data_IF_052565855291
#
_entry.id   IF_052565855291
#
_cell.length_a   1.000
_cell.length_b   1.000
_cell.length_c   1.000
_cell.angle_alpha   90.00
_cell.angle_beta   90.00
_cell.angle_gamma   90.00
#
_symmetry.space_group_name_H-M   'P 1'
#
loop_
_entity.id
_entity.type
_entity.pdbx_description
1 polymer ?
#
# COMPACT_ATOMS: atom_id res chain seq x y z
N UNK A 1 23.85 -14.58 6.77
CA UNK A 1 22.19 -13.41 6.89
C UNK A 1 22.83 -12.10 6.57
N UNK A 2 23.76 -11.38 7.25
CA UNK A 2 23.50 -9.96 7.13
C UNK A 2 24.87 -9.32 5.90
N UNK A 3 25.35 -10.08 5.23
CA UNK A 3 25.94 -9.49 3.64
C UNK A 3 24.50 -9.84 2.69
N UNK A 4 23.91 -10.68 2.72
CA UNK A 4 22.31 -10.37 1.73
C UNK A 4 21.58 -9.16 1.59
N UNK A 5 21.31 -8.59 2.74
CA UNK A 5 20.98 -7.40 3.52
C UNK A 5 21.28 -6.50 2.71
N UNK A 6 22.80 -5.87 3.26
CA UNK A 6 23.49 -5.15 2.67
C UNK A 6 23.32 -4.94 1.09
N UNK A 7 23.31 -6.06 0.41
CA UNK A 7 23.46 -5.95 -1.16
C UNK A 7 21.76 -5.78 -1.70
N UNK A 8 20.94 -5.70 -0.96
CA UNK A 8 19.36 -5.33 -1.16
C UNK A 8 19.18 -3.98 -0.90
N UNK A 9 19.52 -3.67 -0.37
CA UNK A 9 20.00 -2.17 0.24
C UNK A 9 20.80 -1.52 -0.99
N UNK A 10 21.59 -1.55 -1.06
CA UNK A 10 22.20 -1.22 -2.64
C UNK A 10 21.82 -1.03 -3.40
N UNK A 11 20.73 -2.26 -3.87
CA UNK A 11 20.38 -2.37 -5.25
C UNK A 11 18.92 -1.54 -4.91
N UNK A 12 17.95 -1.08 -4.37
CA UNK A 12 17.01 0.08 -4.09
C UNK A 12 17.74 1.49 -4.28
N UNK A 13 19.04 1.61 -3.90
CA UNK A 13 19.34 3.19 -3.77
C UNK A 13 19.89 3.47 -5.12
N UNK A 14 20.07 2.38 -6.18
CA UNK A 14 20.81 2.59 -7.51
C UNK A 14 19.39 2.18 -8.22
N UNK A 15 18.26 2.02 -8.39
CA UNK A 15 17.10 2.42 -9.24
C UNK A 15 16.35 3.54 -8.58
N UNK A 16 16.17 3.64 -7.44
CA UNK A 16 15.66 5.27 -7.23
C UNK A 16 16.34 5.99 -7.64
N UNK A 17 18.22 6.24 -7.72
CA UNK A 17 19.07 7.28 -7.51
C UNK A 17 18.86 7.65 -9.03
N UNK A 18 19.17 6.08 -10.00
CA UNK A 18 18.91 6.50 -11.62
C UNK A 18 18.05 7.11 -11.82
N UNK A 19 16.59 6.74 -11.34
CA UNK A 19 14.89 8.46 -11.56
C UNK A 19 15.51 9.34 -11.41
N UNK A 20 16.04 9.78 -10.08
CA UNK A 20 16.12 11.12 -9.83
C UNK A 20 17.53 12.17 -10.27
N UNK A 21 18.36 10.59 -10.28
CA UNK A 21 19.50 11.55 -11.21
C UNK A 21 19.38 11.81 -12.72
N UNK A 22 18.81 10.91 -13.67
CA UNK A 22 18.12 11.23 -15.07
C UNK A 22 17.43 12.45 -15.23
N UNK A 23 16.53 12.38 -13.78
CA UNK A 23 15.21 13.49 -13.36
C UNK A 23 16.22 15.12 -13.41
N UNK A 24 17.07 15.19 -13.07
CA UNK A 24 18.45 16.09 -12.32
C UNK A 24 17.46 16.52 -10.90
N UNK A 25 16.66 15.68 -9.83
CA UNK A 25 15.98 15.82 -9.01
C UNK A 25 16.73 16.17 -7.69
N UNK A 26 16.89 17.28 -6.95
CA UNK A 26 17.55 17.72 -5.69
C UNK A 26 16.71 16.76 -5.15
N UNK A 27 17.82 16.03 -3.92
CA UNK A 27 17.38 15.00 -3.02
C UNK A 27 18.66 15.00 -2.00
N UNK A 28 18.45 14.55 -1.19
CA UNK A 28 19.10 13.99 -0.06
C UNK A 28 18.05 12.38 1.24
N UNK A 29 19.28 11.94 1.02
CA UNK A 29 18.93 10.32 1.70
C UNK A 29 19.04 11.33 3.02
N UNK A 30 17.66 10.61 4.21
CA UNK A 30 17.87 11.30 5.91
C UNK A 30 18.53 10.11 6.28
N UNK A 31 17.89 9.00 5.80
CA UNK A 31 18.65 8.16 6.71
C UNK A 31 18.65 6.73 6.00
N UNK A 32 19.18 5.94 6.03
CA UNK A 32 19.49 4.49 5.70
C UNK A 32 18.52 3.69 6.11
N UNK A 33 17.93 2.71 5.50
CA UNK A 33 16.87 1.95 6.07
C UNK A 33 17.56 0.74 7.11
N UNK A 34 16.98 0.98 8.70
CA UNK A 34 17.87 0.04 9.77
C UNK A 34 17.09 -1.48 9.26
N UNK A 35 16.87 -2.08 7.84
CA UNK A 35 16.52 -3.38 7.73
C UNK A 35 15.07 -3.64 7.31
N UNK A 36 15.36 -4.74 6.71
CA UNK A 36 13.87 -4.76 6.30
C UNK A 36 12.85 -5.66 7.44
N UNK A 37 11.74 -4.72 8.06
CA UNK A 37 11.16 -4.58 8.28
C UNK A 37 9.70 -5.26 8.07
N UNK A 38 9.27 -6.74 8.41
CA UNK A 38 7.96 -7.12 7.66
C UNK A 38 7.84 -6.99 5.93
N UNK A 39 8.95 -7.47 5.43
CA UNK A 39 9.16 -7.45 3.94
C UNK A 39 8.81 -6.12 3.21
N UNK A 40 9.06 -5.29 3.73
CA UNK A 40 8.91 -3.87 3.64
C UNK A 40 10.71 -2.58 3.50
N UNK A 41 11.03 -2.46 2.46
CA UNK A 41 12.36 -1.49 2.75
C UNK A 41 11.66 -0.02 2.43
N UNK A 42 12.17 0.73 3.74
CA UNK A 42 11.59 2.55 3.85
C UNK A 42 13.19 2.96 3.52
N UNK A 43 12.62 4.15 2.32
CA UNK A 43 14.00 5.27 2.49
C UNK A 43 13.17 6.69 2.75
N UNK A 44 13.95 7.19 3.58
CA UNK A 44 13.73 8.75 4.08
C UNK A 44 14.47 9.64 2.73
N UNK A 45 14.04 10.57 1.82
CA UNK A 45 14.16 11.19 1.15
C UNK A 45 13.76 13.03 1.54
N UNK A 46 14.24 13.82 1.78
CA UNK A 46 13.82 15.24 1.72
C UNK A 46 14.26 15.53 0.25
N UNK A 47 13.27 16.14 -0.03
CA UNK A 47 13.70 17.08 -1.74
C UNK A 47 12.86 18.22 -2.18
N UNK A 48 13.49 18.77 -2.06
CA UNK A 48 12.90 20.42 -2.31
C UNK A 48 11.49 20.32 -3.19
N UNK A 49 10.85 21.44 -2.51
CA UNK A 49 9.74 21.86 -2.99
C UNK A 49 9.10 22.07 -4.53
N UNK A 50 10.14 22.35 -5.18
CA UNK A 50 9.78 23.06 -6.56
C UNK A 50 9.95 21.63 -7.65
N UNK A 51 10.18 20.45 -6.88
CA UNK A 51 10.40 18.89 -7.79
C UNK A 51 9.04 18.12 -7.81
N UNK A 52 7.80 18.86 -6.29
CA UNK A 52 6.74 17.95 -6.05
C UNK A 52 6.13 17.38 -7.56
N UNK A 53 6.01 18.57 -8.53
CA UNK A 53 5.04 18.12 -9.62
C UNK A 53 5.81 17.29 -10.66
N UNK A 54 6.75 17.29 -10.77
CA UNK A 54 7.41 15.90 -11.78
C UNK A 54 7.38 14.88 -10.70
N UNK A 55 7.69 14.82 -9.45
CA UNK A 55 8.13 13.97 -8.75
C UNK A 55 7.21 12.43 -8.59
N UNK A 56 5.47 12.89 -9.08
CA UNK A 56 4.74 11.49 -9.30
C UNK A 56 5.02 11.13 -10.53
N UNK A 57 5.23 11.86 -12.00
CA UNK A 57 5.33 11.34 -13.01
C UNK A 57 6.71 10.88 -12.98
N UNK A 58 7.63 11.15 -12.20
CA UNK A 58 8.53 10.18 -12.35
C UNK A 58 8.93 8.72 -11.62
N UNK A 59 8.31 8.94 -10.10
CA UNK A 59 8.28 7.69 -9.93
C UNK A 59 7.38 6.73 -10.18
N UNK A 60 5.93 6.94 -11.02
CA UNK A 60 5.04 6.90 -11.74
C UNK A 60 6.14 5.51 -12.45
N UNK A 61 7.25 5.81 -13.60
CA UNK A 61 7.67 5.77 -14.56
C UNK A 61 8.66 4.20 -13.61
N UNK A 62 9.39 4.79 -12.95
CA UNK A 62 9.60 3.45 -11.95
C UNK A 62 8.81 2.42 -10.97
N UNK A 63 8.05 2.31 -11.87
CA UNK A 63 6.85 1.76 -11.02
C UNK A 63 6.39 1.85 -9.40
N UNK A 64 6.71 3.15 -9.13
CA UNK A 64 5.92 3.49 -7.76
C UNK A 64 4.77 3.87 -8.00
N UNK A 65 4.47 4.53 -6.61
CA UNK A 65 2.71 4.95 -6.53
C UNK A 65 2.63 5.07 -5.17
N UNK A 66 2.20 7.01 -5.52
CA UNK A 66 1.63 7.24 -4.34
C UNK A 66 0.58 6.64 -3.38
N UNK A 67 0.66 6.75 -2.20
CA UNK A 67 -0.37 6.35 -1.43
C UNK A 67 -0.94 7.67 -0.54
N UNK A 68 -2.26 7.84 -1.39
CA UNK A 68 -3.06 8.95 -0.76
C UNK A 68 -3.68 8.81 0.58
N UNK A 69 -3.64 10.05 1.61
CA UNK A 69 -3.78 9.79 2.81
C UNK A 69 -3.12 8.84 3.95
N UNK A 70 -2.04 8.57 3.59
CA UNK A 70 -1.03 8.15 4.36
C UNK A 70 0.39 9.03 4.63
N UNK A 71 0.52 9.42 6.22
CA UNK A 71 1.63 10.59 6.54
C UNK A 71 0.75 11.55 6.74
N UNK A 72 1.35 12.51 7.53
CA UNK A 72 1.18 13.59 8.81
C UNK A 72 1.93 14.95 7.54
N UNK A 73 1.52 16.30 7.24
CA UNK A 73 2.20 17.05 6.89
C UNK A 73 3.45 16.75 5.65
N UNK A 74 3.95 16.63 5.78
CA UNK A 74 5.14 17.19 4.35
C UNK A 74 5.86 15.90 3.50
N UNK A 75 4.56 14.94 4.43
CA UNK A 75 5.62 13.32 3.93
C UNK A 75 4.18 13.01 3.06
N UNK A 76 5.38 12.65 1.86
CA UNK A 76 4.22 11.65 0.96
C UNK A 76 5.00 10.38 0.80
N UNK A 77 4.03 9.75 0.91
CA UNK A 77 4.50 7.56 0.87
C UNK A 77 4.48 7.22 -0.40
N UNK A 78 5.18 6.84 -1.54
CA UNK A 78 5.60 6.36 -2.76
C UNK A 78 5.71 4.71 -2.27
N UNK A 79 4.91 3.68 -2.93
CA UNK A 79 5.51 2.39 -3.26
C UNK A 79 5.58 1.47 -3.92
N UNK A 80 6.51 1.08 -3.96
CA UNK A 80 6.78 0.07 -5.40
C UNK A 80 6.56 -1.28 -5.00
N UNK A 81 6.92 -2.14 -6.10
CA UNK A 81 7.20 -3.64 -5.51
C UNK A 81 8.09 -4.52 -6.19
N UNK A 82 8.62 -5.22 -5.99
CA UNK A 82 10.08 -6.18 -6.63
C UNK A 82 9.41 -7.58 -6.35
N UNK A 83 8.71 -7.63 -7.77
CA UNK A 83 8.68 -9.53 -7.84
C UNK A 83 9.80 -10.25 -7.74
N UNK A 84 11.26 -10.22 -7.81
CA UNK A 84 11.96 -11.26 -7.40
C UNK A 84 12.12 -11.34 -6.37
N UNK A 85 12.42 -10.20 -5.58
CA UNK A 85 12.49 -10.53 -4.30
C UNK A 85 11.09 -10.90 -3.28
N UNK A 86 9.65 -10.40 -3.60
CA UNK A 86 8.57 -10.43 -2.97
C UNK A 86 8.42 -9.08 -1.79
N UNK A 87 9.65 -8.16 -1.97
CA UNK A 87 9.46 -6.78 -1.09
C UNK A 87 9.44 -6.25 -1.86
N UNK A 88 8.18 -5.06 -0.49
CA UNK A 88 7.83 -3.70 -0.55
C UNK A 88 8.92 -2.78 -0.75
N UNK A 89 9.23 -1.67 -1.52
CA UNK A 89 9.66 -0.84 -1.31
C UNK A 89 8.76 0.23 -1.17
N UNK A 90 9.26 1.44 -0.14
CA UNK A 90 8.35 2.44 0.66
C UNK A 90 9.64 3.34 0.39
N UNK A 91 9.20 4.78 -0.13
CA UNK A 91 10.01 6.34 -0.41
C UNK A 91 9.12 7.21 0.83
N UNK A 92 10.02 7.63 2.04
CA UNK A 92 9.17 8.66 2.58
C UNK A 92 9.72 9.66 1.95
N UNK A 93 8.90 10.66 1.30
CA UNK A 93 9.37 11.64 0.60
C UNK A 93 8.85 13.04 1.62
N UNK A 94 10.03 13.62 1.59
CA UNK A 94 9.45 15.12 3.03
C UNK A 94 10.25 16.29 2.23
N UNK A 95 9.23 17.46 2.00
CA UNK A 95 9.64 18.74 1.77
C UNK A 95 10.28 19.48 2.52
N UNK A 96 9.87 19.52 3.76
CA UNK A 96 9.88 20.37 4.97
C UNK A 96 10.87 19.17 6.15
N UNK A 97 11.55 19.40 6.49
CA UNK A 97 12.04 18.92 8.66
C UNK A 97 11.32 19.79 9.41
N UNK A 98 10.02 19.03 9.14
CA UNK A 98 8.88 19.17 10.45
C UNK A 98 8.83 18.20 12.02
N UNK A 99 8.99 18.63 12.90
CA UNK A 99 9.10 17.70 13.91
C UNK A 99 8.21 18.19 14.73
N UNK A 100 7.61 17.56 16.10
CA UNK A 100 6.87 17.02 16.91
C UNK A 100 5.74 16.10 17.06
N UNK A 101 5.24 14.98 17.57
CA UNK A 101 4.26 14.28 17.57
C UNK A 101 3.36 15.38 18.28
N UNK A 102 1.51 15.08 17.93
CA UNK A 102 1.14 14.13 16.40
C UNK A 102 1.22 14.84 15.29
N UNK A 103 1.48 15.90 14.90
CA UNK A 103 1.13 17.16 13.71
C UNK A 103 2.61 17.78 13.26
N UNK A 104 3.75 16.90 14.14
CA UNK A 104 4.57 17.55 13.16
C UNK A 104 5.02 19.38 13.18
N UNK A 105 4.54 19.59 13.53
CA UNK A 105 3.78 21.64 13.62
C UNK A 105 5.37 22.87 13.66
N UNK A 106 6.55 22.17 14.43
CA UNK A 106 7.87 22.72 14.57
C UNK A 106 8.67 22.44 13.05
N UNK A 107 8.79 23.43 12.37
CA UNK A 107 9.85 23.55 11.24
C UNK A 107 11.28 23.98 11.55
N UNK A 108 12.32 23.65 10.68
CA UNK A 108 13.35 24.04 10.38
C UNK A 108 13.47 23.70 8.52
N UNK A 109 13.93 25.02 8.61
CA UNK A 109 14.47 25.37 7.29
C UNK A 109 15.18 23.92 6.29
N UNK A 110 14.39 23.58 5.54
CA UNK A 110 15.06 21.83 4.63
C UNK A 110 16.46 22.44 3.66
N UNK A 111 16.33 24.05 3.14
CA UNK A 111 17.30 24.79 2.21
C UNK A 111 18.37 24.76 2.68
N UNK A 112 18.82 25.15 3.64
CA UNK A 112 20.29 24.94 4.35
C UNK A 112 20.98 23.41 4.23
N UNK A 113 20.24 22.52 4.40
CA UNK A 113 20.52 21.51 4.09
C UNK A 113 20.58 20.73 2.75
N UNK A 114 19.74 21.24 2.10
CA UNK A 114 19.80 20.98 0.32
C UNK A 114 20.93 21.09 -0.18
N UNK A 115 21.38 22.64 -0.07
CA UNK A 115 22.71 23.28 -0.47
C UNK A 115 24.19 22.86 -0.04
N UNK A 116 23.79 22.26 1.49
CA UNK A 116 25.13 21.57 1.97
C UNK A 116 25.29 19.68 2.00
N UNK A 117 24.36 19.52 0.96
CA UNK A 117 24.39 18.29 1.17
C UNK A 117 25.77 17.27 0.42
N UNK A 118 26.15 16.08 1.02
CA UNK A 118 27.70 15.90 0.03
C UNK A 118 27.17 14.35 -0.48
N UNK A 119 27.89 14.07 -1.91
CA UNK A 119 27.64 12.58 -2.22
C UNK A 119 28.77 11.94 -1.51
N UNK A 120 28.40 10.71 -1.29
CA UNK A 120 28.38 9.03 -0.78
C UNK A 120 28.25 7.93 -1.80
N UNK A 121 28.80 6.98 -1.79
CA UNK A 121 28.65 5.93 -2.50
C UNK A 121 26.94 5.38 -2.99
N UNK A 122 26.12 6.06 -2.16
CA UNK A 122 24.91 5.53 -2.11
C UNK A 122 24.01 6.86 -2.85
N UNK A 123 24.71 7.90 -3.24
CA UNK A 123 24.00 9.41 -3.65
C UNK A 123 24.22 10.31 -2.77
N UNK A 124 23.16 11.48 -2.47
CA UNK A 124 23.86 12.44 -2.32
C UNK A 124 23.09 11.91 -0.32
N UNK A 125 23.55 12.67 0.51
CA UNK A 125 23.16 12.38 1.94
C UNK A 125 23.46 13.88 2.55
N UNK A 126 23.25 13.87 3.77
CA UNK A 126 23.38 15.32 5.39
C UNK A 126 24.81 14.99 5.35
N UNK A 127 25.39 16.02 5.10
CA UNK A 127 26.43 15.98 6.44
C UNK A 127 26.87 15.67 7.71
N UNK A 128 27.64 14.99 7.96
CA UNK A 128 27.74 14.45 9.03
C UNK A 128 27.04 15.38 10.05
N UNK A 129 27.63 16.54 10.35
CA UNK A 129 26.73 17.80 11.37
C UNK A 129 25.20 17.88 11.19
N UNK A 130 25.12 18.11 9.92
CA UNK A 130 23.56 18.14 9.76
C UNK A 130 22.59 16.76 9.71
N UNK A 131 23.09 15.56 9.74
CA UNK A 131 22.92 14.02 10.41
C UNK A 131 22.40 14.35 11.43
N UNK A 132 23.44 14.23 12.42
CA UNK A 132 23.37 14.69 13.88
C UNK A 132 22.44 15.55 14.55
N UNK A 133 22.38 16.96 14.04
CA UNK A 133 21.16 17.37 14.49
C UNK A 133 19.75 16.92 14.05
N UNK A 134 19.93 16.61 12.66
CA UNK A 134 18.22 16.25 12.73
C UNK A 134 17.69 14.68 13.17
N UNK A 135 18.89 13.73 13.72
CA UNK A 135 18.44 13.05 14.25
C UNK A 135 18.14 13.00 15.47
N UNK A 136 19.01 14.01 16.03
CA UNK A 136 18.89 14.58 17.98
C UNK A 136 17.69 15.11 17.76
N UNK A 137 16.95 16.15 17.01
CA UNK A 137 15.87 16.27 17.09
C UNK A 137 14.39 15.28 16.87
N UNK A 138 14.86 14.32 15.85
CA UNK A 138 13.72 13.30 15.80
C UNK A 138 13.65 12.72 17.07
N UNK A 139 14.54 12.21 17.53
CA UNK A 139 14.33 11.55 18.50
C UNK A 139 13.69 11.92 19.77
N UNK A 140 14.33 13.32 19.60
CA UNK A 140 13.85 13.95 21.20
C UNK A 140 12.68 14.76 21.39
N UNK A 141 12.15 15.02 19.95
CA UNK A 141 10.49 15.90 19.64
C UNK A 141 9.61 14.80 18.89
N UNK A 142 9.96 13.78 18.19
CA UNK A 142 9.06 12.53 17.41
C UNK A 142 8.86 11.23 18.39
N UNK A 143 10.08 10.57 18.51
CA UNK A 143 10.31 9.33 19.22
C UNK A 143 9.97 9.74 20.34
N UNK A 144 10.39 10.36 21.11
CA UNK A 144 10.27 10.73 23.00
C UNK A 144 11.53 9.91 23.33
N UNK A 145 12.20 9.08 22.50
CA UNK A 145 13.48 8.21 23.40
C UNK A 145 14.62 8.09 22.30
N UNK A 146 15.65 7.75 22.75
CA UNK A 146 16.89 7.37 21.94
C UNK A 146 16.99 5.86 22.60
N UNK A 147 17.01 5.40 20.83
CA UNK A 147 16.80 3.72 20.45
C UNK A 147 18.27 3.36 20.99
N UNK A 148 18.89 2.50 21.01
CA UNK A 148 20.44 1.64 21.09
C UNK A 148 20.94 2.31 19.84
N UNK A 149 20.52 2.37 18.43
CA UNK A 149 20.87 2.46 17.23
C UNK A 149 21.08 4.00 17.05
N UNK A 150 19.85 4.68 17.54
CA UNK A 150 20.37 6.06 17.53
C UNK A 150 21.32 6.44 18.26
N UNK A 151 21.38 5.88 19.67
CA UNK A 151 22.68 6.40 20.20
C UNK A 151 23.98 6.15 20.10
N UNK A 152 23.78 5.37 19.69
CA UNK A 152 25.06 5.16 19.04
C UNK A 152 25.44 5.59 17.62
N UNK A 153 24.81 6.01 16.79
CA UNK A 153 24.31 6.62 15.72
C UNK A 153 25.25 8.19 16.19
N UNK A 154 24.41 8.94 16.84
CA UNK A 154 24.62 10.48 17.63
C UNK A 154 25.98 10.29 18.16
N UNK A 155 26.37 9.18 19.12
CA UNK A 155 27.66 9.65 19.69
C UNK A 155 28.52 9.40 18.33
N UNK A 156 28.54 8.57 17.55
CA UNK A 156 29.70 8.69 16.41
C UNK A 156 30.11 9.64 15.59
N UNK A 157 28.68 10.44 15.19
CA UNK A 157 28.88 11.64 14.49
C UNK A 157 29.09 12.59 15.69
N UNK A 158 28.87 12.81 17.09
CA UNK A 158 29.60 13.82 17.89
C UNK A 158 30.73 13.52 17.99
N UNK A 159 31.45 12.57 17.75
CA UNK A 159 33.40 12.20 18.16
C UNK A 159 33.51 12.55 16.87
N UNK A 160 33.33 12.19 15.55
CA UNK A 160 33.59 12.33 13.96
C UNK A 160 33.59 14.23 13.74
N UNK A 161 32.68 14.36 14.24
CA UNK A 161 32.33 16.00 13.03
C UNK A 161 33.06 17.01 14.24
N UNK A 162 32.92 18.13 13.11
CA UNK A 162 33.61 19.29 13.46
C UNK A 162 32.59 19.59 14.36
N UNK A 163 33.38 20.00 15.86
CA UNK A 163 33.25 20.47 16.95
C UNK A 163 32.06 22.04 17.04
N UNK A 164 32.86 23.14 16.46
CA UNK A 164 32.56 24.38 15.97
C UNK A 164 31.69 24.02 15.32
N UNK A 165 30.91 23.69 14.08
CA UNK A 165 29.34 23.25 13.55
C UNK A 165 28.88 22.55 14.53
N UNK A 166 29.27 21.55 14.94
CA UNK A 166 28.16 21.15 15.97
C UNK A 166 27.21 21.88 16.83
N UNK A 167 28.32 22.85 17.70
CA UNK A 167 27.92 23.54 18.61
C UNK A 167 26.90 24.62 17.83
N UNK A 168 27.34 24.93 16.59
CA UNK A 168 26.44 26.22 16.06
C UNK A 168 25.25 25.59 15.66
N UNK A 169 25.08 24.72 15.22
CA UNK A 169 23.95 23.78 15.01
C UNK A 169 22.96 23.58 16.53
N UNK A 170 23.57 23.26 17.29
CA UNK A 170 23.17 23.24 18.72
C UNK A 170 22.33 24.49 19.24
N UNK A 171 23.67 25.93 19.43
CA UNK A 171 22.89 27.46 19.69
C UNK A 171 21.84 27.38 18.36
N UNK A 172 21.52 27.00 17.34
CA UNK A 172 20.75 27.53 16.54
C UNK A 172 19.62 27.09 16.50
N UNK A 173 18.93 25.58 16.95
CA UNK A 173 18.21 24.74 16.88
C UNK A 173 17.79 24.20 18.08
N UNK A 174 18.67 23.79 18.89
CA UNK A 174 18.64 23.18 20.20
C UNK A 174 19.22 23.79 21.54
N UNK A 175 19.58 25.33 21.97
CA UNK A 175 20.67 26.10 22.55
C UNK A 175 20.34 25.36 23.92
N UNK A 176 19.53 24.80 24.58
CA UNK A 176 19.23 24.20 25.88
C UNK A 176 20.08 23.12 25.95
N UNK A 177 20.87 22.53 24.78
CA UNK A 177 21.76 21.30 25.22
C UNK A 177 23.33 21.76 24.70
N UNK A 178 23.63 21.85 25.84
CA UNK A 178 25.28 21.97 25.31
C UNK A 178 25.98 21.41 25.72
N UNK A 179 27.35 21.53 25.01
CA UNK A 179 28.55 20.45 25.23
C UNK A 179 29.13 19.44 25.75
N UNK A 180 28.65 19.93 27.09
CA UNK A 180 28.98 19.38 27.87
C UNK A 180 27.73 18.25 28.55
N UNK A 181 26.71 18.09 27.95
CA UNK A 181 25.64 17.26 27.92
C UNK A 181 25.58 16.43 26.52
N UNK A 182 25.95 16.97 25.48
CA UNK A 182 26.82 15.82 24.64
C UNK A 182 28.02 15.00 24.75
N UNK A 183 28.79 15.22 25.63
CA UNK A 183 29.96 14.64 25.42
C UNK A 183 29.54 13.66 26.77
N UNK A 184 28.85 13.68 27.84
CA UNK A 184 28.19 13.13 28.90
C UNK A 184 27.47 11.81 27.84
N UNK A 185 26.42 12.25 27.37
CA UNK A 185 26.08 10.92 26.43
C UNK A 185 26.56 10.13 25.38
N UNK A 186 27.54 11.44 25.13
CA UNK A 186 28.41 10.29 23.92
C UNK A 186 29.37 9.05 24.60
N UNK A 187 29.98 9.56 25.40
CA UNK A 187 30.55 8.98 26.70
C UNK A 187 30.21 7.63 27.22
N UNK A 188 28.89 8.09 27.49
CA UNK A 188 28.15 6.54 28.33
C UNK A 188 27.35 6.09 27.12
N UNK A 189 27.36 6.50 26.07
CA UNK A 189 26.10 6.20 24.64
C UNK A 189 24.77 5.64 25.14
N UNK A 190 24.34 7.10 25.97
CA UNK A 190 23.15 7.35 26.35
C UNK A 190 22.69 8.81 26.46
N UNK A 191 21.99 8.83 25.45
CA UNK A 191 20.68 10.10 25.33
C UNK A 191 19.73 10.20 25.72
N UNK A 192 19.05 9.49 26.57
CA UNK A 192 17.63 9.48 27.28
C UNK A 192 17.61 11.23 28.41
N UNK A 193 18.86 11.44 28.66
CA UNK A 193 19.10 12.16 29.72
C UNK A 193 18.66 13.35 29.20
N UNK A 194 18.78 13.60 27.74
CA UNK A 194 18.69 14.84 26.78
C UNK A 194 16.86 14.85 26.85
N UNK A 195 16.32 13.71 27.04
CA UNK A 195 14.67 14.16 27.23
C UNK A 195 14.15 14.67 28.20
N UNK A 196 14.92 15.39 29.19
CA UNK A 196 14.66 16.72 29.82
C UNK A 196 14.15 17.77 29.65
N UNK A 197 15.05 18.02 28.15
CA UNK A 197 15.42 19.41 27.80
C UNK A 197 14.47 19.68 26.67
N UNK A 198 13.86 18.59 26.39
CA UNK A 198 12.95 18.58 25.76
C UNK A 198 11.69 19.45 25.11
N UNK A 199 11.49 19.99 26.13
CA UNK A 199 10.26 21.33 26.48
C UNK A 199 11.20 22.48 26.25
N UNK A 200 12.13 22.86 26.86
CA UNK A 200 13.44 23.94 26.24
C UNK A 200 13.09 23.86 24.58
N UNK A 201 13.64 22.70 23.76
CA UNK A 201 13.97 22.82 22.51
C UNK A 201 12.45 22.77 22.07
N UNK A 202 11.45 22.60 22.58
CA UNK A 202 10.29 23.07 21.78
C UNK A 202 9.77 24.26 21.58
N UNK A 203 10.45 24.78 22.60
CA UNK A 203 9.79 26.44 23.21
C UNK A 203 10.37 27.50 22.15
N UNK A 204 11.80 26.77 22.04
CA UNK A 204 12.90 27.40 21.58
C UNK A 204 12.19 27.55 19.66
N UNK A 205 11.98 26.30 18.81
CA UNK A 205 11.94 25.86 17.77
C UNK A 205 10.36 27.04 17.51
N UNK A 206 9.35 26.62 18.80
CA UNK A 206 7.79 27.37 18.51
C UNK A 206 8.21 29.13 18.43
N UNK A 207 8.94 29.50 19.52
CA UNK A 207 9.32 31.37 19.07
C UNK A 207 9.80 31.98 17.73
N UNK A 208 10.71 30.76 17.50
CA UNK A 208 11.17 31.49 16.25
C UNK A 208 10.25 31.35 14.67
N UNK A 209 9.10 30.77 14.98
CA UNK A 209 8.13 30.76 14.25
C UNK A 209 6.80 30.37 14.45
N UNK A 210 6.08 31.18 15.39
CA UNK A 210 4.80 30.85 16.24
C UNK A 210 3.64 31.28 14.86
N UNK A 211 3.59 31.98 14.25
CA UNK A 211 2.63 31.80 13.40
C UNK A 211 2.50 31.01 12.09
N UNK A 212 3.68 30.12 11.93
CA UNK A 212 3.95 29.10 11.11
C UNK A 212 3.57 28.04 11.84
N UNK A 213 3.96 28.12 12.82
CA UNK A 213 3.62 26.59 13.78
C UNK A 213 2.07 26.33 13.93
N UNK A 214 1.71 27.78 14.45
CA UNK A 214 -0.34 27.36 14.74
C UNK A 214 -0.72 26.85 13.77
N UNK A 215 -0.83 27.92 12.62
CA UNK A 215 -0.83 27.62 11.03
C UNK A 215 -1.06 26.39 10.86
N UNK A 216 0.46 25.52 10.81
CA UNK A 216 0.24 24.24 10.56
C UNK A 216 0.02 23.23 11.39
N UNK A 217 -0.87 23.48 12.99
CA UNK A 217 -1.01 22.13 13.52
C UNK A 217 -2.94 22.96 12.88
N UNK A 218 -3.39 24.15 12.88
CA UNK A 218 -4.75 24.32 12.18
C UNK A 218 -4.96 23.53 11.11
N UNK A 219 -3.87 23.71 9.88
CA UNK A 219 -4.38 23.45 8.61
C UNK A 219 -3.83 21.52 8.75
N UNK A 220 -3.02 21.15 9.47
CA UNK A 220 -3.15 19.57 9.47
C UNK A 220 -4.28 19.24 10.22
N UNK A 221 -5.00 19.69 11.17
CA UNK A 221 -5.63 19.07 12.15
C UNK A 221 -7.19 18.98 11.02
N UNK A 222 -7.38 20.13 10.16
CA UNK A 222 -8.43 20.47 9.40
C UNK A 222 -8.26 19.35 8.05
N UNK A 223 -7.05 19.06 7.60
CA UNK A 223 -6.34 17.94 6.75
C UNK A 223 -7.06 16.95 6.99
N UNK A 224 -6.44 16.70 8.18
CA UNK A 224 -6.55 15.33 9.11
C UNK A 224 -8.44 14.30 8.73
N UNK A 225 -9.17 15.64 8.80
CA UNK A 225 -10.85 15.35 8.74
C UNK A 225 -10.94 15.50 7.59
N UNK A 226 -10.24 16.16 6.36
CA UNK A 226 -10.95 16.16 4.99
C UNK A 226 -10.38 14.68 4.41
N UNK A 227 -9.34 13.89 5.15
CA UNK A 227 -8.44 12.88 4.25
C UNK A 227 -9.40 11.68 3.50
N UNK A 228 -10.69 11.23 4.67
CA UNK A 228 -11.51 10.63 3.84
C UNK A 228 -11.96 11.29 2.03
N UNK A 229 -12.23 12.40 2.12
CA UNK A 229 -12.54 13.33 0.98
C UNK A 229 -11.54 13.10 0.09
N UNK A 230 -10.05 13.50 0.65
CA UNK A 230 -8.93 13.21 -0.39
C UNK A 230 -8.53 11.89 -1.10
N UNK A 231 -8.96 10.84 -0.46
CA UNK A 231 -8.85 9.51 -0.61
C UNK A 231 -10.19 9.27 -1.78
N UNK A 232 -11.20 9.81 -1.57
CA UNK A 232 -12.41 9.58 -2.39
C UNK A 232 -12.19 10.23 -3.83
N UNK A 233 -11.87 11.24 -3.70
CA UNK A 233 -11.43 11.99 -5.07
C UNK A 233 -9.84 12.07 -5.41
N UNK A 234 -8.57 11.50 -4.98
CA UNK A 234 -7.79 10.64 -5.84
C UNK A 234 -7.30 9.34 -5.36
N UNK A 235 -8.51 9.04 -4.78
CA UNK A 235 -8.10 7.08 -4.99
C UNK A 235 -8.47 6.44 -5.57
N UNK A 236 -7.47 5.58 -6.24
CA UNK A 236 -7.68 4.71 -7.48
C UNK A 236 -8.51 3.67 -7.13
N UNK A 237 -9.02 3.36 -8.28
CA UNK A 237 -10.24 2.71 -8.35
C UNK A 237 -9.95 1.77 -9.49
N UNK A 238 -9.12 0.51 -8.39
CA UNK A 238 -9.07 -0.87 -9.00
C UNK A 238 -9.73 -1.49 -8.99
N UNK A 239 -10.28 -2.29 -9.54
CA UNK A 239 -11.32 -3.50 -9.23
C UNK A 239 -10.54 -5.07 -9.91
N UNK A 240 -10.73 -5.94 -9.36
CA UNK A 240 -9.73 -7.28 -9.53
C UNK A 240 -10.64 -8.66 -9.38
N UNK A 241 -10.97 -9.52 -10.50
CA UNK A 241 -11.56 -10.60 -10.52
C UNK A 241 -10.66 -11.93 -10.46
N UNK A 242 -10.59 -12.11 -9.41
CA UNK A 242 -9.84 -13.62 -9.28
C UNK A 242 -11.20 -15.24 -9.84
N UNK A 243 -10.69 -15.06 -10.45
CA UNK A 243 -11.16 -16.93 -11.28
C UNK A 243 -10.55 -17.98 -10.77
N UNK A 244 -10.85 -18.74 -10.51
CA UNK A 244 -10.23 -20.22 -10.16
C UNK A 244 -11.21 -21.52 -10.27
N UNK A 245 -10.92 -22.63 -10.90
CA UNK A 245 -11.58 -24.09 -10.87
C UNK A 245 -11.34 -24.48 -9.13
N UNK A 246 -12.32 -25.03 -8.31
CA UNK A 246 -12.24 -25.76 -7.32
C UNK A 246 -10.83 -26.03 -6.97
N UNK A 247 -10.25 -25.95 -5.93
CA UNK A 247 -9.22 -26.99 -5.32
C UNK A 247 -7.91 -25.51 -5.73
N UNK A 248 -7.96 -24.53 -6.52
CA UNK A 248 -6.53 -23.92 -6.86
C UNK A 248 -5.94 -23.01 -5.74
N UNK A 249 -7.00 -22.69 -4.79
CA UNK A 249 -5.72 -21.70 -3.87
C UNK A 249 -6.82 -20.40 -3.58
N UNK A 250 -7.85 -20.26 -4.35
CA UNK A 250 -8.13 -18.75 -4.22
C UNK A 250 -8.45 -17.76 -3.41
N UNK A 251 -9.59 -18.39 -2.77
CA UNK A 251 -9.72 -17.99 -1.54
C UNK A 251 -9.01 -17.57 -0.10
N UNK A 252 -7.46 -18.47 -0.78
CA UNK A 252 -6.75 -18.70 0.76
C UNK A 252 -5.72 -17.40 0.12
N UNK A 253 -5.64 -16.95 -1.57
CA UNK A 253 -4.90 -15.86 -1.91
C UNK A 253 -5.82 -14.36 -1.83
N UNK A 254 -6.99 -14.59 -1.68
CA UNK A 254 -8.19 -13.42 -1.68
C UNK A 254 -7.40 -12.99 -0.37
N UNK A 255 -7.90 -13.57 0.66
CA UNK A 255 -7.36 -13.03 2.25
C UNK A 255 -5.89 -12.64 2.48
N UNK A 256 -5.23 -13.54 1.60
CA UNK A 256 -3.41 -13.04 2.16
C UNK A 256 -3.59 -11.43 0.89
N UNK A 257 -3.91 -11.08 0.07
CA UNK A 257 -4.00 -9.79 -0.66
C UNK A 257 -5.05 -9.13 0.52
N UNK A 258 -6.09 -9.26 0.83
CA UNK A 258 -6.87 -8.43 2.10
C UNK A 258 -6.23 -8.64 3.42
N UNK A 259 -5.18 -8.91 3.28
CA UNK A 259 -4.27 -8.60 4.63
C UNK A 259 -3.13 -7.87 4.99
N UNK A 260 -2.58 -7.60 3.76
CA UNK A 260 -1.56 -6.38 2.51
C UNK A 260 -2.14 -5.22 3.20
N UNK A 261 -1.88 -4.30 3.93
CA UNK A 261 -2.23 -2.97 4.53
C UNK A 261 -1.59 -2.37 3.18
N UNK A 262 -1.02 -2.52 2.56
CA UNK A 262 -0.16 -1.66 1.25
C UNK A 262 -1.40 -1.78 -0.08
N UNK A 263 -2.00 -2.72 -0.24
CA UNK A 263 -3.31 -3.11 -1.31
C UNK A 263 -4.13 -2.23 -0.88
N UNK A 264 -4.32 -1.93 0.24
CA UNK A 264 -5.84 -1.61 1.00
C UNK A 264 -7.40 -2.30 0.33
N UNK A 265 -6.81 -3.52 0.25
CA UNK A 265 -8.05 -4.03 -0.19
C UNK A 265 -9.21 -4.71 0.57
N UNK A 266 -10.41 -4.41 -0.20
CA UNK A 266 -11.80 -5.08 -0.18
C UNK A 266 -12.23 -6.30 -0.77
N UNK A 267 -12.05 -7.49 -0.22
CA UNK A 267 -12.84 -8.88 -0.65
C UNK A 267 -14.33 -9.07 -0.67
N UNK A 268 -15.02 -8.70 -1.86
CA UNK A 268 -16.42 -8.98 -1.90
C UNK A 268 -16.64 -10.29 -3.01
N UNK A 269 -17.54 -11.30 -2.73
CA UNK A 269 -17.86 -12.46 -3.07
C UNK A 269 -19.01 -12.10 -3.94
N UNK A 270 -18.22 -12.20 -5.45
CA UNK A 270 -19.22 -11.82 -6.40
C UNK A 270 -20.08 -13.16 -7.16
N UNK A 271 -19.48 -14.51 -6.71
CA UNK A 271 -20.46 -15.50 -7.28
C UNK A 271 -22.48 -15.63 -6.91
N UNK A 272 -22.78 -16.33 -7.72
CA UNK A 272 -24.49 -16.18 -7.47
C UNK A 272 -24.36 -17.23 -6.57
N UNK A 273 -24.02 -18.30 -6.30
CA UNK A 273 -24.41 -19.38 -5.61
C UNK A 273 -23.17 -19.76 -3.74
N UNK A 274 -23.30 -18.46 -3.37
CA UNK A 274 -22.55 -18.45 -2.14
C UNK A 274 -23.72 -19.11 -0.61
N UNK A 275 -22.68 -19.74 -0.22
CA UNK A 275 -23.54 -19.76 1.41
C UNK A 275 -23.60 -19.01 2.58
N UNK A 276 -23.22 -17.59 1.99
CA UNK A 276 -22.87 -16.60 2.97
C UNK A 276 -24.04 -15.81 2.83
N UNK A 277 -25.29 -16.03 3.63
CA UNK A 277 -26.82 -15.91 3.74
C UNK A 277 -27.00 -15.58 5.25
N UNK A 278 -28.36 -15.03 5.37
CA UNK A 278 -28.96 -14.62 6.43
C UNK A 278 -29.65 -16.19 6.42
N UNK A 279 -29.94 -16.43 7.99
CA UNK A 279 -30.35 -17.65 8.59
C UNK A 279 -31.72 -18.10 7.92
N UNK A 280 -32.47 -16.80 7.42
CA UNK A 280 -34.00 -17.37 5.99
C UNK A 280 -33.46 -16.94 5.20
N UNK A 281 -32.19 -16.92 4.64
CA UNK A 281 -31.42 -17.47 3.05
C UNK A 281 -31.87 -18.93 3.18
N UNK A 282 -31.26 -19.04 4.56
CA UNK A 282 -30.50 -21.00 4.73
C UNK A 282 -31.72 -22.11 4.93
N UNK A 283 -32.79 -21.10 5.48
CA UNK A 283 -34.10 -21.78 5.72
C UNK A 283 -34.80 -22.25 4.60
N UNK A 284 -34.66 -21.11 3.59
CA UNK A 284 -35.37 -21.34 2.42
C UNK A 284 -34.84 -22.18 1.33
N UNK A 285 -33.70 -22.44 1.37
CA UNK A 285 -33.07 -23.32 0.79
C UNK A 285 -33.29 -24.30 1.19
N UNK A 286 -33.02 -24.70 1.83
CA UNK A 286 -33.79 -26.12 3.01
C UNK A 286 -34.99 -26.48 2.62
N UNK A 287 -36.17 -25.67 2.22
CA UNK A 287 -37.34 -25.62 2.31
C UNK A 287 -37.58 -25.91 0.85
N UNK A 288 -36.74 -25.43 0.01
CA UNK A 288 -36.94 -25.77 -1.43
C UNK A 288 -36.27 -27.27 -1.63
N UNK A 289 -34.71 -27.77 -0.78
CA UNK A 289 -34.69 -28.51 -1.30
C UNK A 289 -35.27 -29.88 -1.10
N UNK A 290 -36.20 -29.64 0.18
CA UNK A 290 -37.07 -30.56 0.60
C UNK A 290 -37.71 -31.40 -0.23
N UNK A 291 -38.55 -30.48 -1.08
CA UNK A 291 -40.03 -30.99 -1.66
C UNK A 291 -39.83 -29.90 -3.10
N UNK A 292 -38.84 -30.71 -4.10
CA UNK A 292 -38.23 -29.58 -5.43
C UNK A 292 -39.68 -29.78 -6.41
N UNK A 293 -40.47 -30.28 -6.15
CA UNK A 293 -41.45 -30.57 -7.41
C UNK A 293 -43.16 -30.26 -6.59
N UNK A 294 -43.18 -29.84 -5.72
CA UNK A 294 -44.69 -29.69 -4.98
C UNK A 294 -45.11 -28.17 -5.73
N UNK A 295 -46.26 -27.87 -5.86
CA UNK A 295 -46.87 -26.98 -6.15
C UNK A 295 -46.60 -25.57 -5.58
N UNK A 296 -47.05 -26.14 -3.90
CA UNK A 296 -46.60 -24.81 -2.39
C UNK A 296 -45.08 -24.49 -2.87
N UNK A 297 -44.63 -25.15 -3.18
CA UNK A 297 -43.17 -24.44 -3.40
C UNK A 297 -42.73 -23.41 -4.61
N UNK A 298 -43.77 -23.08 -5.16
CA UNK A 298 -43.61 -21.98 -6.08
C UNK A 298 -43.58 -20.62 -5.74
N UNK A 299 -43.96 -20.52 -4.68
CA UNK A 299 -44.13 -18.95 -4.35
C UNK A 299 -42.62 -18.88 -3.68
N UNK A 300 -42.25 -19.54 -2.43
CA UNK A 300 -40.74 -20.09 -2.06
C UNK A 300 -39.44 -20.08 -2.99
N UNK A 301 -39.63 -20.70 -4.15
CA UNK A 301 -38.78 -20.31 -5.23
C UNK A 301 -38.96 -18.79 -5.83
N UNK A 302 -40.06 -18.24 -5.92
CA UNK A 302 -39.71 -16.72 -6.34
C UNK A 302 -39.33 -16.14 -5.32
N UNK A 303 -39.41 -16.20 -3.93
CA UNK A 303 -39.07 -15.59 -2.83
C UNK A 303 -37.85 -15.60 -2.76
N UNK A 304 -37.11 -17.20 -3.00
CA UNK A 304 -35.72 -17.71 -2.70
C UNK A 304 -34.60 -16.97 -4.48
N UNK A 305 -35.41 -16.58 -5.34
CA UNK A 305 -34.75 -15.96 -6.26
C UNK A 305 -34.39 -14.55 -6.01
N UNK A 306 -35.37 -13.81 -5.39
CA UNK A 306 -35.85 -12.40 -5.04
C UNK A 306 -34.35 -11.93 -4.27
N UNK A 307 -34.65 -12.89 -2.74
CA UNK A 307 -33.92 -12.86 -1.77
C UNK A 307 -32.25 -12.86 -2.28
N UNK A 308 -31.73 -13.52 -3.12
CA UNK A 308 -30.28 -13.79 -3.94
C UNK A 308 -30.16 -12.68 -4.71
N UNK A 309 -31.23 -12.51 -5.62
CA UNK A 309 -31.12 -10.34 -6.03
C UNK A 309 -30.45 -9.67 -5.16
N UNK A 310 -31.69 -9.24 -4.42
CA UNK A 310 -30.89 -8.15 -2.74
C UNK A 310 -29.67 -8.55 -2.45
N UNK A 311 -29.24 -9.62 -1.97
CA UNK A 311 -28.18 -9.89 -1.69
C UNK A 311 -26.77 -9.55 -2.76
N UNK A 312 -27.05 -9.76 -3.80
CA UNK A 312 -26.20 -9.92 -5.19
C UNK A 312 -26.39 -8.22 -5.25
N UNK A 313 -27.30 -7.27 -5.09
CA UNK A 313 -27.31 -5.87 -5.11
C UNK A 313 -26.64 -5.05 -4.20
N UNK A 314 -26.60 -5.87 -2.77
CA UNK A 314 -26.26 -5.25 -1.59
C UNK A 314 -24.83 -5.33 -2.05
N UNK A 315 -24.30 -6.95 -2.51
CA UNK A 315 -22.60 -6.81 -2.59
C UNK A 315 -22.11 -6.18 -3.72
N UNK A 316 -22.63 -5.59 -4.50
CA UNK A 316 -22.69 -4.28 -5.63
C UNK A 316 -22.28 -3.29 -4.77
N UNK A 317 -23.10 -2.90 -4.43
CA UNK A 317 -23.43 -1.38 -3.31
C UNK A 317 -22.14 -1.30 -2.88
N UNK A 318 -21.69 -2.59 -1.75
CA UNK A 318 -20.65 -2.53 -0.90
C UNK A 318 -19.14 -2.44 -1.58
N UNK A 319 -19.10 -2.87 -3.20
CA UNK A 319 -18.10 -2.94 -4.22
C UNK A 319 -17.87 -1.51 -4.56
N UNK A 320 -19.03 -0.92 -4.74
CA UNK A 320 -18.98 0.35 -5.90
C UNK A 320 -18.89 1.23 -4.96
N UNK A 321 -19.13 1.51 -3.26
CA UNK A 321 -18.32 2.42 -2.40
C UNK A 321 -17.14 2.01 -1.79
N UNK A 322 -16.72 0.98 -1.89
CA UNK A 322 -15.26 0.51 -1.29
C UNK A 322 -14.64 1.10 -2.46
N UNK A 323 -14.77 0.76 -3.95
CA UNK A 323 -14.37 1.54 -5.00
C UNK A 323 -14.20 2.89 -4.80
N UNK A 324 -15.34 3.60 -4.46
CA UNK A 324 -15.55 4.65 -4.59
C UNK A 324 -14.62 5.76 -3.27
N UNK A 325 -14.23 4.67 -2.56
CA UNK A 325 -13.61 5.57 -0.99
C UNK A 325 -12.19 4.63 -1.54
N UNK A 326 -11.60 4.56 -2.68
CA UNK A 326 -10.32 4.51 -3.21
C UNK A 326 -9.72 3.56 -2.87
N UNK A 327 -10.61 2.36 -1.90
CA UNK A 327 -9.98 0.80 -1.82
C UNK A 327 -10.03 0.07 -2.92
N UNK A 328 -8.84 -0.62 -3.06
CA UNK A 328 -8.72 -2.18 -4.48
C UNK A 328 -9.57 -3.01 -4.27
N UNK A 329 -10.65 -3.15 -5.05
CA UNK A 329 -11.58 -4.40 -4.50
C UNK A 329 -11.36 -5.73 -5.45
N UNK A 330 -11.34 -6.73 -4.50
CA UNK A 330 -11.02 -8.14 -5.27
C UNK A 330 -12.28 -8.98 -5.34
N UNK A 331 -12.49 -9.36 -5.93
CA UNK A 331 -13.95 -10.05 -6.72
C UNK A 331 -13.62 -11.62 -6.13
N UNK A 332 -13.65 -12.05 -5.19
CA UNK A 332 -13.66 -13.11 -5.29
C UNK A 332 -14.60 -14.41 -6.03
N UNK A 333 -14.63 -15.00 -6.90
CA UNK A 333 -15.25 -15.69 -8.24
C UNK A 333 -15.85 -14.01 -8.69
N UNK A 334 -16.64 -14.04 -10.02
CA UNK A 334 -17.09 -13.21 -10.65
C UNK A 334 -18.51 -13.17 -11.53
N UNK A 335 -18.82 -13.15 -12.09
CA UNK A 335 -20.14 -12.78 -13.20
C UNK A 335 -19.69 -14.18 -14.13
N UNK A 336 -18.46 -14.10 -14.45
CA UNK A 336 -17.80 -15.28 -15.87
C UNK A 336 -17.90 -16.25 -15.57
N UNK A 337 -18.20 -16.49 -13.89
CA UNK A 337 -18.43 -18.41 -13.66
C UNK A 337 -19.57 -19.05 -14.57
N UNK A 338 -20.39 -17.86 -14.69
CA UNK A 338 -21.63 -18.42 -15.85
C UNK A 338 -21.32 -18.83 -16.96
N UNK A 339 -20.24 -18.48 -17.27
CA UNK A 339 -19.75 -18.82 -19.03
C UNK A 339 -19.09 -20.37 -19.30
N UNK A 340 -18.73 -20.72 -17.83
CA UNK A 340 -17.79 -21.96 -17.77
C UNK A 340 -18.72 -22.68 -17.76
N UNK A 341 -20.24 -22.70 -17.77
CA UNK A 341 -21.24 -23.99 -17.69
C UNK A 341 -21.31 -24.29 -19.46
N UNK A 342 -21.52 -25.75 -19.86
CA UNK A 342 -21.71 -26.24 -20.83
C UNK A 342 -23.01 -26.29 -21.09
N UNK A 343 -23.83 -25.81 -19.93
CA UNK A 343 -25.30 -26.22 -20.32
C UNK A 343 -25.88 -25.37 -21.31
N UNK A 344 -27.18 -26.17 -22.64
CA UNK A 344 -27.60 -24.93 -23.43
C UNK A 344 -27.98 -23.37 -22.74
N UNK A 345 -27.58 -22.57 -24.02
CA UNK A 345 -27.57 -21.26 -23.81
C UNK A 345 -29.23 -21.05 -24.32
N UNK A 346 -29.95 -21.35 -22.51
CA UNK A 346 -31.41 -21.05 -22.96
C UNK A 346 -31.67 -19.35 -22.62
N UNK A 347 -32.57 -18.89 -23.39
CA UNK A 347 -33.42 -17.55 -22.87
C UNK A 347 -33.45 -16.86 -21.68
N UNK A 348 -34.43 -18.17 -20.71
CA UNK A 348 -34.00 -17.73 -18.83
C UNK A 348 -32.71 -17.56 -18.65
N UNK A 349 -31.36 -18.20 -19.13
CA UNK A 349 -30.01 -17.66 -18.52
C UNK A 349 -29.39 -16.59 -19.13
N UNK A 350 -30.01 -16.28 -20.00
CA UNK A 350 -29.76 -14.55 -21.34
C UNK A 350 -29.89 -13.86 -20.36
N UNK A 351 -31.60 -13.49 -19.97
CA UNK A 351 -32.26 -12.69 -18.99
C UNK A 351 -31.82 -12.60 -17.63
N UNK A 352 -31.21 -14.23 -17.07
CA UNK A 352 -30.93 -14.23 -15.58
C UNK A 352 -29.07 -13.61 -15.55
N UNK A 353 -28.44 -13.62 -16.59
CA UNK A 353 -27.30 -13.23 -16.64
C UNK A 353 -27.23 -11.61 -16.91
N UNK A 354 -28.39 -10.90 -18.12
CA UNK A 354 -28.62 -9.62 -17.54
C UNK A 354 -28.40 -8.85 -17.01
N UNK A 355 -29.61 -9.58 -15.80
CA UNK A 355 -30.25 -8.90 -14.83
C UNK A 355 -29.45 -9.21 -13.59
N UNK A 356 -28.35 -10.15 -13.36
CA UNK A 356 -27.40 -10.14 -12.47
C UNK A 356 -26.31 -9.49 -12.92
N UNK A 357 -25.90 -9.26 -14.15
CA UNK A 357 -24.90 -8.18 -14.49
C UNK A 357 -24.92 -6.71 -14.42
N UNK A 358 -26.22 -6.63 -14.40
CA UNK A 358 -26.72 -5.13 -14.75
C UNK A 358 -25.60 -4.31 -13.26
N UNK A 359 -25.03 -3.56 -13.90
CA UNK A 359 -24.54 -2.55 -12.66
C UNK A 359 -22.73 -3.23 -12.40
N UNK A 360 -22.78 -4.27 -12.61
CA UNK A 360 -21.19 -5.10 -12.12
C UNK A 360 -20.52 -4.06 -13.25
N UNK A 361 -19.19 -3.68 -12.53
CA UNK A 361 -18.55 -2.98 -13.23
C UNK A 361 -17.48 -4.20 -13.49
N UNK A 362 -17.10 -4.10 -15.03
CA UNK A 362 -15.93 -4.73 -15.48
C UNK A 362 -14.37 -5.10 -14.87
N UNK A 363 -13.86 -5.66 -14.28
CA UNK A 363 -12.72 -5.64 -13.54
C UNK A 363 -11.34 -5.17 -14.48
N UNK A 364 -10.47 -4.17 -13.80
CA UNK A 364 -9.77 -4.14 -14.64
C UNK A 364 -8.42 -4.62 -14.61
N UNK A 365 -8.68 -5.92 -13.93
CA UNK A 365 -7.50 -6.88 -13.90
C UNK A 365 -8.42 -7.85 -13.83
N UNK A 366 -8.28 -9.17 -14.96
CA UNK A 366 -9.14 -10.40 -14.36
C UNK A 366 -7.61 -11.30 -14.11
N UNK A 367 -7.60 -12.67 -13.17
CA UNK A 367 -6.52 -13.43 -12.91
C UNK A 367 -7.02 -14.56 -12.86
N UNK A 368 -6.73 -15.23 -13.43
CA UNK A 368 -7.09 -17.20 -13.35
C UNK A 368 -6.58 -17.87 -12.90
N UNK A 369 -6.48 -18.37 -11.70
CA UNK A 369 -5.54 -19.15 -11.09
C UNK A 369 -5.48 -20.77 -12.08
N UNK A 370 -5.16 -21.39 -12.63
CA UNK A 370 -4.97 -22.26 -13.05
C UNK A 370 -3.82 -23.66 -12.97
N UNK A 371 -4.59 -24.68 -12.74
CA UNK A 371 -3.54 -26.00 -12.25
C UNK A 371 -4.18 -27.24 -12.87
N UNK A 372 -3.21 -28.27 -13.10
CA UNK A 372 -3.41 -29.66 -13.55
C UNK A 372 -4.47 -30.14 -12.56
N UNK A 373 -5.75 -30.84 -13.51
CA UNK A 373 -7.02 -31.50 -12.62
C UNK A 373 -6.74 -32.62 -11.61
N UNK A 374 -5.10 -33.15 -11.65
CA UNK A 374 -4.98 -34.18 -10.55
C UNK A 374 -4.05 -32.92 -8.86
N UNK A 375 -3.55 -31.89 -9.51
CA UNK A 375 -2.45 -30.86 -8.23
C UNK A 375 -4.17 -30.54 -7.94
N UNK A 376 -5.34 -30.18 -8.20
CA UNK A 376 -6.43 -29.54 -7.62
C UNK A 376 -6.98 -30.68 -7.02
N UNK A 377 -7.31 -31.65 -7.59
CA UNK A 377 -8.00 -33.40 -6.91
C UNK A 377 -7.13 -33.67 -5.39
N UNK A 378 -5.77 -33.41 -5.36
CA UNK A 378 -5.03 -33.54 -4.27
C UNK A 378 -5.11 -32.50 -3.08
N UNK A 379 -5.67 -31.16 -3.91
CA UNK A 379 -6.03 -30.45 -2.98
C UNK A 379 -7.24 -30.26 -2.13
N UNK A 380 -8.38 -30.55 -3.07
CA UNK A 380 -9.87 -30.67 -2.39
C UNK A 380 -10.30 -31.94 -3.59
N UNK A 381 -10.88 -33.08 -2.56
CA UNK A 381 -11.90 -34.25 -3.18
C UNK A 381 -13.05 -34.10 -3.15
N UNK A 382 -13.27 -32.34 -3.22
CA UNK A 382 -14.90 -32.42 -3.35
C UNK A 382 -15.59 -32.57 -4.91
N UNK A 383 -15.02 -32.52 -6.11
CA UNK A 383 -15.25 -33.03 -7.54
C UNK A 383 -14.03 -34.44 -8.20
N UNK A 384 -14.78 -34.85 -9.00
CA UNK A 384 -14.05 -36.00 -9.63
C UNK A 384 -13.19 -35.57 -10.73
N UNK A 385 -11.47 -35.90 -10.93
CA UNK A 385 -10.94 -35.36 -11.95
C UNK A 385 -11.22 -34.52 -13.00
N UNK A 386 -12.34 -35.66 -13.85
CA UNK A 386 -13.21 -34.90 -14.73
C UNK A 386 -13.96 -33.84 -14.93
N UNK A 387 -14.11 -33.68 -13.57
CA UNK A 387 -15.43 -32.71 -13.77
C UNK A 387 -14.33 -31.14 -13.33
N UNK A 388 -13.75 -31.15 -12.82
CA UNK A 388 -12.00 -30.56 -12.77
C UNK A 388 -11.56 -30.07 -13.95
N UNK A 389 -11.05 -30.93 -14.53
CA UNK A 389 -10.69 -30.68 -15.91
C UNK A 389 -11.69 -29.71 -17.04
N UNK A 390 -12.77 -30.44 -16.70
CA UNK A 390 -13.97 -29.97 -17.53
C UNK A 390 -14.30 -28.07 -17.00
N UNK A 391 -14.17 -27.90 -15.52
CA UNK A 391 -14.39 -26.57 -15.05
C UNK A 391 -13.14 -26.03 -15.23
N UNK A 392 -11.79 -26.68 -15.60
CA UNK A 392 -10.32 -25.72 -15.68
C UNK A 392 -10.40 -25.59 -17.58
N UNK A 393 -11.21 -26.34 -18.26
CA UNK A 393 -11.54 -26.25 -20.07
C UNK A 393 -12.34 -24.68 -19.84
N UNK A 394 -13.56 -24.81 -19.26
CA UNK A 394 -14.15 -23.59 -19.65
C UNK A 394 -13.70 -22.22 -19.24
N UNK A 395 -12.97 -22.33 -17.64
CA UNK A 395 -12.04 -21.11 -17.65
C UNK A 395 -10.83 -20.67 -18.36
N UNK A 396 -10.14 -21.48 -19.36
CA UNK A 396 -9.37 -21.33 -19.70
C UNK A 396 -10.09 -21.14 -21.52
N UNK A 397 -11.68 -21.53 -21.43
CA UNK A 397 -12.33 -20.64 -23.03
C UNK A 397 -12.49 -19.40 -22.76
N UNK A 398 -12.79 -18.89 -21.82
CA UNK A 398 -13.00 -17.49 -21.55
C UNK A 398 -12.41 -16.21 -22.18
N UNK A 399 -10.43 -16.81 -22.10
CA UNK A 399 -9.87 -16.41 -22.56
C UNK A 399 -9.58 -15.35 -24.04
N UNK A 400 -10.42 -16.43 -25.05
CA UNK A 400 -11.19 -15.85 -26.45
C UNK A 400 -11.91 -14.64 -26.54
N UNK A 401 -12.77 -14.67 -24.58
CA UNK A 401 -13.71 -13.63 -24.62
C UNK A 401 -12.70 -12.56 -23.55
N UNK A 402 -12.38 -12.41 -23.02
CA UNK A 402 -11.52 -11.35 -22.11
C UNK A 402 -9.89 -11.57 -22.69
N UNK A 403 -9.66 -10.78 -23.24
CA UNK A 403 -8.00 -10.63 -23.66
C UNK A 403 -7.36 -10.25 -22.76
N UNK A 404 -8.29 -9.11 -21.58
CA UNK A 404 -7.52 -8.89 -20.34
C UNK A 404 -7.08 -9.48 -19.31
N UNK A 405 -7.48 -10.99 -20.01
CA UNK A 405 -7.39 -11.99 -18.54
C UNK A 405 -6.23 -12.58 -18.64
N UNK A 406 -5.14 -12.60 -17.29
CA UNK A 406 -4.28 -13.04 -17.12
C UNK A 406 -4.14 -14.65 -16.72
N UNK A 407 -3.45 -15.46 -17.08
CA UNK A 407 -3.77 -16.84 -16.32
C UNK A 407 -1.92 -17.34 -15.73
N UNK A 408 -2.17 -17.67 -14.46
CA UNK A 408 -0.95 -17.81 -13.87
C UNK A 408 -1.36 -19.26 -13.07
N UNK A 409 0.39 -19.73 -12.88
CA UNK A 409 0.37 -21.62 -12.63
C UNK A 409 0.32 -21.53 -10.57
N UNK A 410 -1.31 -22.21 -10.67
CA UNK A 410 -1.39 -22.23 -9.51
C UNK A 410 -0.86 -23.41 -8.84
N UNK A 411 0.17 -24.47 -9.54
CA UNK A 411 0.84 -25.88 -9.04
C UNK A 411 1.63 -25.14 -8.06
N UNK A 412 2.15 -23.76 -8.71
CA UNK A 412 3.56 -23.53 -7.75
C UNK A 412 3.23 -23.32 -6.37
N UNK A 413 4.26 -22.86 -5.67
CA UNK A 413 4.14 -22.56 -4.17
C UNK A 413 2.91 -21.76 -3.81
N UNK A 414 2.06 -21.30 -2.73
CA UNK A 414 1.53 -20.48 -2.99
C UNK A 414 2.33 -18.65 -2.25
N UNK A 415 3.04 -18.82 -2.07
CA UNK A 415 4.24 -17.59 -1.91
C UNK A 415 4.42 -17.31 -3.56
N UNK A 416 4.66 -18.20 -4.30
CA UNK A 416 5.17 -18.04 -5.54
C UNK A 416 3.46 -16.91 -6.15
N UNK A 417 2.74 -17.48 -6.11
CA UNK A 417 1.25 -17.41 -7.01
C UNK A 417 1.05 -16.16 -6.15
N UNK A 418 1.45 -15.94 -4.59
CA UNK A 418 0.97 -14.59 -4.61
C UNK A 418 2.07 -13.26 -4.53
N UNK A 419 3.10 -13.55 -5.08
CA UNK A 419 3.95 -12.48 -5.29
C UNK A 419 4.09 -12.20 -6.97
N UNK A 420 3.82 -13.09 -7.54
CA UNK A 420 3.24 -12.58 -9.14
C UNK A 420 1.86 -11.87 -9.08
N UNK A 421 0.68 -12.61 -8.33
CA UNK A 421 -0.67 -11.65 -8.48
C UNK A 421 -0.28 -9.62 -7.88
N UNK A 422 0.47 -9.79 -6.70
CA UNK A 422 0.77 -8.58 -6.22
C UNK A 422 1.83 -7.85 -7.30
N UNK A 423 2.44 -8.01 -8.01
CA UNK A 423 2.82 -7.73 -8.95
C UNK A 423 2.20 -7.13 -10.22
N UNK A 424 1.49 -7.95 -10.57
CA UNK A 424 0.29 -7.56 -11.61
C UNK A 424 -0.55 -6.40 -11.03
N UNK A 425 -1.32 -6.34 -9.88
CA UNK A 425 -1.94 -5.71 -9.35
C UNK A 425 -1.24 -3.97 -9.49
N UNK A 426 0.49 -4.45 -8.53
CA UNK A 426 1.19 -3.22 -8.55
C UNK A 426 0.61 -2.58 -9.47
N UNK A 427 1.66 -3.30 -10.57
CA UNK A 427 1.78 -2.52 -12.36
C UNK A 427 0.47 -1.99 -12.55
N UNK A 428 -0.69 -2.51 -12.48
CA UNK A 428 -2.04 -2.10 -12.83
C UNK A 428 -2.56 -0.82 -12.20
N UNK A 429 -1.84 -0.94 -10.87
CA UNK A 429 -2.30 0.14 -9.74
C UNK A 429 -1.26 1.57 -10.23
N UNK A 430 0.08 1.41 -10.74
CA UNK A 430 0.77 2.38 -11.26
C UNK A 430 0.20 2.81 -12.51
N UNK A 431 -0.17 2.53 -13.84
CA UNK A 431 -0.27 3.02 -14.69
C UNK A 431 -1.91 3.65 -14.74
N UNK A 432 -2.83 3.13 -14.08
CA UNK A 432 -3.89 3.94 -14.12
C UNK A 432 -3.89 5.22 -13.75
N UNK A 433 -2.94 5.64 -13.14
CA UNK A 433 -2.42 7.27 -13.03
C UNK A 433 -1.79 8.00 -14.12
N UNK A 434 -1.33 7.14 -15.08
CA UNK A 434 -0.38 7.75 -16.18
C UNK A 434 -1.26 8.52 -17.23
N UNK A 435 -2.25 7.86 -17.59
CA UNK A 435 -3.59 8.52 -17.87
C UNK A 435 -4.58 9.41 -17.19
N UNK A 436 -4.41 9.54 -15.85
CA UNK A 436 -5.47 11.03 -15.36
C UNK A 436 -4.99 12.09 -15.22
N UNK A 437 -3.39 11.92 -15.47
CA UNK A 437 -3.00 13.52 -15.35
C UNK A 437 -2.71 14.16 -16.53
N UNK A 438 -2.87 13.13 -17.90
CA UNK A 438 -2.36 13.70 -19.09
C UNK A 438 -4.12 14.17 -19.96
N UNK A 439 -5.43 14.45 -18.93
CA UNK A 439 -6.43 14.81 -19.40
C UNK A 439 -6.77 15.81 -18.60
N UNK A 440 -5.90 16.67 -17.69
CA UNK A 440 -5.66 18.01 -17.23
C UNK A 440 -5.12 18.47 -17.76
N UNK A 441 -4.28 18.81 -18.23
CA UNK A 441 -3.43 19.74 -18.90
C UNK A 441 -3.14 20.70 -20.10
N UNK A 442 -4.47 19.96 -21.19
CA UNK A 442 -5.28 20.83 -22.03
C UNK A 442 -5.97 21.89 -21.47
#
# INVERSE_FOLDING_TARGET
MSRSKSAQVEQLDDASNSCFDQAGIELIRLRCADGVHNQELEVDLLVSKRWLECLDHVLARAGFARKYAWGCGPHRFYFGYRESEGTWLKLDIVTDLCYGTPVRWLKIDANEFLQNRIRDEHGFALRPVDEFITLLLHCLLDKRHFRSDHSNRLSLLWLSSSRPLLLQHLRQFAPAIGEMDCDGAAAAREWNSLSLKRRSVIWHLFRRDITGSLGRVLGRVTLRYLRPLEKIARGRRLSIALLAPDGAGKSTLAERLRNDPRLDAKVVYAGLYGNAGSGFKKWLDQKVERNPASWLTRPTKILRSYTRLLEHWKRLIVATFSRMTGKTVIFDRYLYDQWTSRLPDSWRRRIRRRVYGFGWPTPELIVLLDAPSEVLYRRRQEHTREQLEQQRKGYLALRSRLPQMKVIDASQNAANVEREVIAMIWEKYARIRQHGNAAGSD
#
